data_IF_532518037142
#
_entry.id   IF_532518037142
#
_cell.length_a   1.000
_cell.length_b   1.000
_cell.length_c   1.000
_cell.angle_alpha   90.00
_cell.angle_beta   90.00
_cell.angle_gamma   90.00
#
_symmetry.space_group_name_H-M   'P 1'
#
loop_
_entity.id
_entity.type
_entity.pdbx_description
1 polymer ?
#
# COMPACT_ATOMS: atom_id res chain seq x y z
N UNK A 1 1.35 5.46 -7.71
CA UNK A 1 1.52 4.41 -7.75
C UNK A 1 0.48 3.32 -8.49
N UNK A 2 1.25 2.81 -9.51
CA UNK A 2 0.70 1.74 -10.10
C UNK A 2 -0.06 0.80 -9.31
N UNK A 3 -1.61 0.21 -9.96
CA UNK A 3 -2.37 -0.83 -9.00
C UNK A 3 -1.97 -1.59 -9.48
N UNK A 4 -1.63 -2.35 -8.19
CA UNK A 4 -1.32 -3.82 -7.89
C UNK A 4 -2.25 -4.56 -6.79
N UNK A 5 -3.03 -5.10 -7.29
CA UNK A 5 -4.52 -5.08 -6.50
C UNK A 5 -5.26 -4.46 -6.39
N UNK A 6 -6.42 -4.75 -7.65
CA UNK A 6 -7.21 -3.62 -7.50
C UNK A 6 -7.89 -2.90 -6.93
N UNK A 7 -8.37 -1.46 -7.05
CA UNK A 7 -8.64 -0.78 -5.96
C UNK A 7 -10.26 -1.20 -4.91
N UNK A 8 -10.49 -2.30 -5.37
CA UNK A 8 -11.23 -3.46 -4.64
C UNK A 8 -10.86 -3.75 -3.29
N UNK A 9 -9.77 -3.15 -2.74
CA UNK A 9 -9.29 -3.84 -0.97
C UNK A 9 -8.71 -2.85 -0.61
N UNK A 10 -8.41 -1.78 -0.96
CA UNK A 10 -8.42 -0.63 -1.06
C UNK A 10 -9.05 0.35 -0.10
N UNK A 11 -9.25 0.72 1.09
CA UNK A 11 -9.95 1.36 1.54
C UNK A 11 -11.68 1.06 1.84
N UNK A 12 -11.60 -0.20 2.19
CA UNK A 12 -12.16 -1.19 2.64
C UNK A 12 -12.08 -1.59 4.09
N UNK A 13 -12.88 -1.38 5.12
CA UNK A 13 -13.35 -1.90 6.25
C UNK A 13 -13.83 -3.14 6.09
N UNK A 14 -12.84 -4.10 6.35
CA UNK A 14 -12.99 -5.65 6.58
C UNK A 14 -13.83 -6.40 7.26
N UNK A 15 -14.11 -5.41 8.68
CA UNK A 15 -15.08 -5.66 9.98
C UNK A 15 -16.09 -5.66 9.13
N UNK A 16 -16.59 -5.04 7.92
CA UNK A 16 -18.04 -4.74 7.48
C UNK A 16 -18.27 -4.74 5.77
N UNK A 17 -17.70 -4.81 5.42
CA UNK A 17 -16.95 -4.82 3.58
C UNK A 17 -16.92 -3.58 3.09
N UNK A 18 -17.58 -2.71 3.75
CA UNK A 18 -17.71 -1.14 3.31
C UNK A 18 -16.58 -0.26 3.06
N UNK A 19 -16.58 0.63 2.03
CA UNK A 19 -15.36 1.77 1.97
C UNK A 19 -15.52 2.56 2.88
N UNK A 20 -14.53 3.03 3.21
CA UNK A 20 -14.42 3.68 4.37
C UNK A 20 -13.67 5.50 3.68
N UNK A 21 -13.81 6.01 2.93
CA UNK A 21 -13.32 6.74 1.89
C UNK A 21 -13.98 7.98 3.02
N UNK A 22 -15.37 7.89 2.89
CA UNK A 22 -16.46 9.23 4.30
C UNK A 22 -15.88 8.96 5.72
N UNK A 23 -15.05 8.23 6.18
CA UNK A 23 -14.71 8.28 7.40
C UNK A 23 -14.19 9.24 8.17
N UNK A 24 -14.37 9.95 9.49
CA UNK A 24 -13.71 10.80 10.41
C UNK A 24 -12.13 11.17 10.23
N UNK A 25 -11.27 9.65 10.24
CA UNK A 25 -9.87 9.56 9.94
C UNK A 25 -9.88 9.87 8.44
N UNK A 26 -10.61 9.58 7.30
CA UNK A 26 -10.20 9.85 5.88
C UNK A 26 -10.39 11.96 5.90
N UNK A 27 -11.34 11.73 6.69
CA UNK A 27 -11.49 13.52 7.01
C UNK A 27 -10.49 14.21 7.11
N UNK A 28 -9.77 13.48 8.26
CA UNK A 28 -8.73 14.14 9.36
C UNK A 28 -7.43 14.13 8.69
N UNK A 29 -7.30 13.09 7.77
CA UNK A 29 -6.15 13.27 6.64
C UNK A 29 -6.16 14.14 5.80
N UNK A 30 -7.24 14.23 4.97
CA UNK A 30 -7.51 15.26 3.82
C UNK A 30 -7.54 16.94 4.67
N UNK A 31 -7.57 17.07 5.68
CA UNK A 31 -7.62 18.39 6.36
C UNK A 31 -5.97 18.78 6.57
N UNK A 32 -5.46 17.73 6.90
CA UNK A 32 -4.00 18.02 7.38
C UNK A 32 -3.20 18.41 6.21
N UNK A 33 -3.69 17.59 4.74
CA UNK A 33 -2.80 18.47 3.40
C UNK A 33 -3.55 19.34 3.26
N UNK A 34 -4.73 19.76 3.60
CA UNK A 34 -5.30 21.17 3.43
C UNK A 34 -4.88 22.37 4.11
N UNK A 35 -4.16 21.73 5.37
CA UNK A 35 -3.43 22.95 6.30
C UNK A 35 -1.88 23.12 5.91
N UNK A 36 -1.71 22.03 5.91
CA UNK A 36 0.27 21.90 5.82
C UNK A 36 0.42 23.00 3.92
N UNK A 37 -1.18 23.37 3.07
CA UNK A 37 -0.64 23.88 1.93
C UNK A 37 -1.23 25.52 2.50
N UNK A 38 -2.65 25.32 3.29
CA UNK A 38 -2.72 26.87 3.71
C UNK A 38 -1.97 27.84 4.60
N UNK A 39 -1.07 27.07 5.30
CA UNK A 39 -0.11 27.41 6.10
C UNK A 39 1.38 28.18 5.54
N UNK A 40 1.74 27.08 4.21
CA UNK A 40 2.89 27.68 3.85
C UNK A 40 3.49 26.25 4.02
N UNK A 41 3.51 25.27 4.63
CA UNK A 41 4.44 24.13 5.15
C UNK A 41 4.35 23.05 3.21
N UNK A 42 3.44 23.23 3.04
CA UNK A 42 3.84 22.37 1.37
C UNK A 42 4.70 23.23 0.94
N UNK A 43 5.61 22.04 0.11
CA UNK A 43 6.74 22.76 -0.88
C UNK A 43 6.10 23.11 -2.12
N UNK A 44 6.59 24.61 -2.29
CA UNK A 44 5.77 25.38 -3.49
C UNK A 44 6.08 24.16 -5.02
N UNK A 45 4.78 24.20 -5.81
CA UNK A 45 5.02 23.18 -7.06
C UNK A 45 4.29 21.65 -6.96
N UNK A 46 3.82 21.06 -5.26
CA UNK A 46 4.07 19.69 -5.29
C UNK A 46 3.27 19.33 -5.96
N UNK A 47 2.17 20.18 -6.47
CA UNK A 47 1.11 19.53 -7.51
C UNK A 47 1.64 19.22 -9.49
N UNK A 48 2.90 19.42 -9.51
CA UNK A 48 3.11 19.69 -10.73
C UNK A 48 4.56 18.63 -10.66
N UNK A 49 5.04 17.71 -9.78
CA UNK A 49 5.91 16.78 -9.52
C UNK A 49 5.45 15.72 -9.14
N UNK A 50 6.32 14.75 -10.04
CA UNK A 50 6.27 13.26 -9.44
C UNK A 50 7.18 12.80 -8.54
N UNK A 51 6.79 11.57 -7.90
CA UNK A 51 7.25 11.06 -6.86
C UNK A 51 9.17 11.15 -6.71
N UNK A 52 9.57 10.68 -7.90
CA UNK A 52 11.14 10.74 -8.44
C UNK A 52 11.35 12.26 -8.52
N UNK A 53 10.90 13.40 -9.09
CA UNK A 53 11.38 14.34 -8.74
C UNK A 53 11.15 15.25 -7.16
N UNK A 54 10.05 14.90 -6.27
CA UNK A 54 10.34 15.05 -4.96
C UNK A 54 11.57 14.55 -4.63
N UNK A 55 11.80 13.15 -4.25
CA UNK A 55 12.71 12.28 -3.75
C UNK A 55 14.52 12.69 -4.21
N UNK A 56 14.73 13.43 -5.62
CA UNK A 56 16.10 13.82 -6.03
C UNK A 56 15.97 15.75 -5.66
N UNK A 57 14.85 16.12 -5.03
CA UNK A 57 14.81 17.57 -4.48
C UNK A 57 15.53 17.20 -2.56
N UNK A 58 15.01 16.26 -2.44
CA UNK A 58 15.47 16.12 -0.72
C UNK A 58 16.51 16.34 -0.57
N UNK A 59 18.10 15.20 -1.23
CA UNK A 59 19.21 15.88 -0.31
C UNK A 59 19.75 17.25 -0.70
N UNK A 60 18.59 17.89 -1.44
CA UNK A 60 19.29 19.26 -1.95
C UNK A 60 18.34 20.37 -1.29
N UNK A 61 17.97 19.96 0.14
CA UNK A 61 17.51 20.40 1.41
C UNK A 61 16.12 21.35 0.43
N UNK A 62 15.59 20.45 -0.32
CA UNK A 62 14.06 21.80 -0.94
C UNK A 62 13.08 21.16 0.35
N UNK A 63 12.89 20.47 1.05
CA UNK A 63 12.19 19.82 2.39
C UNK A 63 12.49 19.60 3.69
N UNK A 64 12.23 19.23 4.49
CA UNK A 64 12.40 19.36 6.07
C UNK A 64 11.95 17.62 5.73
N UNK A 65 10.76 17.27 5.26
CA UNK A 65 9.88 15.94 5.18
C UNK A 65 9.70 15.87 4.17
N UNK A 66 9.45 14.32 3.55
CA UNK A 66 8.35 13.90 2.67
C UNK A 66 7.49 12.62 2.79
N UNK A 67 6.66 12.73 2.53
CA UNK A 67 5.93 11.29 3.01
C UNK A 67 6.40 10.17 1.45
N UNK A 68 7.01 9.67 1.91
CA UNK A 68 7.35 8.08 0.65
C UNK A 68 7.61 6.98 1.39
N UNK A 69 7.55 6.02 0.46
CA UNK A 69 7.96 4.64 0.99
C UNK A 69 9.60 4.30 0.93
N UNK A 70 9.46 3.13 1.47
CA UNK A 70 10.97 2.24 1.91
C UNK A 70 11.98 2.54 0.56
N UNK A 71 11.25 2.88 -0.64
CA UNK A 71 12.70 2.41 -2.19
C UNK A 71 13.35 3.84 -1.97
N UNK A 72 13.09 4.92 -1.22
CA UNK A 72 14.04 5.96 -1.43
C UNK A 72 14.91 5.57 -0.46
N UNK A 73 15.38 4.98 0.38
CA UNK A 73 16.25 4.40 0.58
C UNK A 73 17.44 4.09 -0.15
N UNK A 74 17.07 2.73 -0.58
CA UNK A 74 18.03 2.59 -1.36
C UNK A 74 18.30 3.75 -2.96
N UNK A 75 17.63 4.24 -3.10
CA UNK A 75 17.35 5.87 -4.27
C UNK A 75 18.87 6.32 -3.79
N UNK A 76 18.43 7.09 -2.23
CA UNK A 76 19.39 8.17 -1.33
C UNK A 76 20.75 7.39 -1.59
N UNK A 77 20.84 6.45 -0.86
CA UNK A 77 22.16 5.39 -0.79
C UNK A 77 23.09 5.89 -1.69
N UNK A 78 22.60 5.18 -2.71
CA UNK A 78 23.11 5.53 -4.44
C UNK A 78 23.68 6.89 -4.89
N UNK A 79 22.31 8.03 -4.89
CA UNK A 79 22.44 8.95 -5.62
C UNK A 79 23.34 10.29 -4.39
N UNK A 80 23.00 10.19 -3.49
CA UNK A 80 23.06 11.31 -2.47
C UNK A 80 23.94 10.17 -1.30
N UNK A 81 24.96 9.63 -1.08
CA UNK A 81 25.65 8.94 0.00
C UNK A 81 25.82 8.83 1.35
N UNK A 82 26.41 10.54 1.25
CA UNK A 82 26.77 11.24 2.34
C UNK A 82 25.65 12.15 3.05
N UNK A 83 24.52 11.93 2.29
CA UNK A 83 23.34 12.57 2.89
C UNK A 83 22.43 11.95 4.28
N UNK A 84 22.24 13.25 5.25
CA UNK A 84 21.96 12.13 6.64
C UNK A 84 20.48 12.73 6.24
N UNK A 85 19.62 11.38 6.93
CA UNK A 85 18.18 11.82 7.25
C UNK A 85 17.65 10.76 8.32
N UNK A 86 16.76 10.97 8.93
CA UNK A 86 15.76 9.76 9.67
C UNK A 86 14.58 9.24 8.99
N UNK A 87 14.32 8.61 9.24
CA UNK A 87 12.90 8.05 9.19
C UNK A 87 11.74 7.92 10.63
N UNK A 88 10.44 8.16 10.18
CA UNK A 88 9.39 8.37 11.27
C UNK A 88 8.63 7.69 10.89
N UNK A 89 7.52 7.13 11.25
CA UNK A 89 6.10 7.07 11.23
C UNK A 89 5.13 7.91 10.87
N UNK A 90 4.60 7.56 9.95
CA UNK A 90 3.39 8.88 9.34
C UNK A 90 2.75 9.30 10.92
N UNK A 91 2.43 10.41 10.71
CA UNK A 91 1.96 11.39 12.21
C UNK A 91 0.68 11.22 12.58
N UNK A 92 0.11 10.81 13.64
CA UNK A 92 -1.31 10.38 13.88
C UNK A 92 -1.63 11.84 14.58
N UNK A 93 -3.13 11.68 14.69
CA UNK A 93 -3.77 12.98 15.49
C UNK A 93 -3.03 13.29 16.79
N UNK A 94 -3.20 14.25 17.26
CA UNK A 94 -2.92 14.08 19.20
C UNK A 94 -3.91 13.64 20.09
N UNK A 95 -3.16 12.67 21.16
CA UNK A 95 -4.14 11.78 21.67
C UNK A 95 -4.40 10.60 21.18
N UNK A 96 -4.11 10.39 20.01
CA UNK A 96 -4.54 9.04 19.34
C UNK A 96 -3.01 8.34 19.06
N UNK A 97 -3.63 6.72 19.21
CA UNK A 97 -2.33 6.14 19.61
C UNK A 97 -2.35 5.82 17.65
N UNK A 98 -1.37 5.12 17.50
CA UNK A 98 -0.90 4.95 15.96
C UNK A 98 -1.73 3.28 15.41
N UNK A 99 -2.48 3.22 14.67
CA UNK A 99 -3.24 2.07 14.47
C UNK A 99 -1.99 1.26 13.18
N UNK A 100 -2.58 0.22 13.00
CA UNK A 100 -1.40 -1.09 12.42
C UNK A 100 -1.78 -0.49 10.98
N UNK A 101 -0.55 -0.62 10.12
CA UNK A 101 -0.41 -0.77 8.85
C UNK A 101 -1.34 -2.26 8.32
N UNK A 102 -1.89 -2.05 7.33
CA UNK A 102 -2.31 -3.89 7.09
C UNK A 102 -1.33 -4.01 5.62
N UNK A 103 -1.25 -5.24 5.42
CA UNK A 103 -0.94 -5.69 3.99
C UNK A 103 -1.36 -6.85 3.77
N UNK A 104 -2.19 -7.17 2.35
CA UNK A 104 -2.83 -8.63 2.08
C UNK A 104 -1.49 -9.58 2.22
N UNK A 105 -1.86 -10.39 2.55
CA UNK A 105 -1.01 -12.25 2.32
C UNK A 105 -0.74 -12.30 0.67
N UNK A 106 0.57 -12.37 0.49
CA UNK A 106 0.45 -13.11 -1.10
C UNK A 106 1.53 -12.13 -1.51
N UNK A 107 2.09 -11.07 -1.06
CA UNK A 107 3.11 -9.92 -1.37
C UNK A 107 2.54 -9.20 -2.91
N UNK A 108 3.33 -7.90 -3.25
CA UNK A 108 3.14 -6.83 -3.93
C UNK A 108 4.03 -7.18 -5.49
N UNK A 109 5.25 -7.57 -5.19
CA UNK A 109 6.32 -8.30 -6.22
C UNK A 109 6.79 -9.29 -6.79
N UNK A 110 5.59 -9.81 -7.55
CA UNK A 110 6.17 -11.41 -7.94
C UNK A 110 6.53 -11.45 -9.21
N UNK A 111 7.74 -12.67 -9.56
CA UNK A 111 8.75 -13.03 -10.63
C UNK A 111 7.49 -13.19 -11.97
N UNK A 112 7.60 -12.85 -13.18
CA UNK A 112 7.10 -13.57 -14.19
C UNK A 112 7.98 -14.34 -15.14
N UNK A 113 8.06 -15.40 -15.56
CA UNK A 113 8.52 -15.72 -16.92
C UNK A 113 7.53 -15.52 -18.21
N UNK A 114 7.96 -14.59 -19.08
CA UNK A 114 7.74 -14.42 -20.11
C UNK A 114 7.17 -15.99 -21.25
N UNK A 115 6.02 -16.23 -21.50
CA UNK A 115 5.42 -17.57 -21.67
C UNK A 115 6.43 -17.80 -23.38
N UNK A 116 6.89 -16.67 -24.13
CA UNK A 116 7.91 -17.06 -24.70
C UNK A 116 9.52 -17.22 -24.72
N UNK A 117 9.53 -17.13 -23.40
CA UNK A 117 11.62 -17.28 -23.23
C UNK A 117 12.09 -18.58 -23.18
N UNK A 118 12.80 -18.93 -24.02
CA UNK A 118 13.50 -20.05 -24.14
C UNK A 118 14.74 -20.57 -22.61
N UNK A 119 14.88 -19.79 -22.26
CA UNK A 119 15.34 -19.61 -21.14
C UNK A 119 15.03 -20.06 -19.49
N UNK A 120 13.54 -20.83 -19.82
CA UNK A 120 12.56 -20.95 -18.57
C UNK A 120 13.49 -22.36 -17.70
N UNK A 121 14.44 -23.06 -17.58
CA UNK A 121 15.37 -23.68 -16.83
C UNK A 121 16.33 -22.63 -15.99
N UNK A 122 16.86 -21.81 -16.92
CA UNK A 122 17.80 -20.78 -15.96
C UNK A 122 16.99 -19.89 -15.56
N UNK A 123 15.66 -19.07 -16.07
CA UNK A 123 14.98 -18.44 -14.93
C UNK A 123 14.60 -19.36 -13.63
N UNK A 124 14.12 -20.77 -13.98
CA UNK A 124 13.60 -21.68 -12.77
C UNK A 124 14.59 -21.72 -11.66
N UNK A 125 15.64 -22.00 -11.72
CA UNK A 125 16.91 -22.09 -10.74
C UNK A 125 17.12 -20.65 -10.37
N UNK A 126 17.49 -19.73 -11.07
CA UNK A 126 17.42 -18.14 -10.49
C UNK A 126 16.12 -17.99 -9.18
N UNK A 127 14.84 -18.36 -9.61
CA UNK A 127 13.76 -18.51 -8.51
C UNK A 127 13.87 -19.77 -7.65
N UNK A 128 14.77 -20.30 -7.37
CA UNK A 128 14.67 -21.54 -6.84
C UNK A 128 15.70 -20.94 -5.65
N UNK A 129 17.05 -20.22 -6.28
CA UNK A 129 17.49 -19.89 -5.46
C UNK A 129 17.54 -18.89 -4.74
N UNK A 130 16.66 -17.85 -5.03
CA UNK A 130 15.93 -16.45 -4.73
C UNK A 130 15.47 -16.74 -3.26
N UNK A 131 14.98 -18.14 -3.15
CA UNK A 131 13.89 -18.73 -2.33
C UNK A 131 14.51 -19.76 -1.18
N UNK A 132 15.90 -19.82 -1.16
CA UNK A 132 16.80 -20.24 -0.53
C UNK A 132 17.44 -19.32 0.63
N UNK A 133 17.83 -19.53 1.71
CA UNK A 133 18.24 -18.65 3.08
C UNK A 133 19.38 -17.87 2.44
N UNK A 134 20.56 -18.24 1.28
CA UNK A 134 21.42 -17.76 1.06
C UNK A 134 20.53 -16.55 -0.25
N UNK A 135 19.91 -16.94 -0.89
CA UNK A 135 18.96 -15.84 -2.21
C UNK A 135 18.43 -14.78 -0.59
N UNK A 136 17.89 -15.03 -0.02
CA UNK A 136 17.33 -14.17 1.14
C UNK A 136 18.11 -13.17 1.59
N UNK A 137 19.50 -13.49 1.67
CA UNK A 137 19.88 -12.96 2.52
C UNK A 137 20.91 -12.10 1.56
N UNK A 138 21.06 -12.09 0.17
CA UNK A 138 21.70 -11.52 -0.83
C UNK A 138 20.53 -10.66 -1.36
N UNK A 139 19.33 -10.96 -1.31
CA UNK A 139 18.00 -9.87 -1.52
C UNK A 139 17.84 -8.84 -0.40
N UNK A 140 18.25 -9.07 1.09
CA UNK A 140 17.74 -8.48 1.82
C UNK A 140 19.22 -7.28 1.52
N UNK A 141 20.50 -7.89 1.41
CA UNK A 141 21.32 -6.79 1.55
C UNK A 141 21.53 -6.27 0.60
N UNK A 142 21.10 -6.41 -0.54
CA UNK A 142 20.84 -5.45 -2.23
C UNK A 142 19.54 -4.79 -1.95
N UNK A 143 18.37 -4.75 -1.83
CA UNK A 143 17.13 -4.32 -1.66
C UNK A 143 16.64 -3.92 -0.22
N UNK A 144 16.86 -4.52 0.33
CA UNK A 144 16.90 -3.84 2.18
C UNK A 144 15.43 -3.49 2.22
N UNK A 145 15.07 -2.53 2.75
CA UNK A 145 14.01 -2.00 3.34
C UNK A 145 12.97 -1.75 2.20
N UNK A 146 13.08 -1.82 1.03
CA UNK A 146 12.43 -1.22 0.07
C UNK A 146 11.54 -2.43 -0.55
N UNK A 147 11.93 -3.67 -0.29
CA UNK A 147 11.21 -4.75 -0.99
C UNK A 147 11.77 -6.24 0.08
N UNK A 148 10.81 -6.05 1.51
CA UNK A 148 12.00 -6.86 2.37
C UNK A 148 12.18 -8.42 2.62
N UNK A 149 13.19 -9.20 2.86
CA UNK A 149 13.24 -10.26 2.18
C UNK A 149 11.83 -11.08 3.17
N UNK A 150 11.89 -12.13 2.51
CA UNK A 150 10.28 -12.69 3.46
C UNK A 150 10.37 -14.38 4.66
N UNK A 151 11.74 -14.03 4.76
CA UNK A 151 12.71 -15.07 5.69
C UNK A 151 13.46 -13.92 6.49
N UNK A 152 12.54 -13.82 8.06
CA UNK A 152 12.95 -13.21 9.17
C UNK A 152 14.53 -13.42 9.27
N UNK A 153 15.14 -14.93 9.44
CA UNK A 153 16.10 -15.30 9.68
C UNK A 153 17.46 -14.41 9.08
N UNK A 154 16.65 -14.90 7.21
CA UNK A 154 17.56 -14.61 6.21
C UNK A 154 17.99 -12.52 6.37
N UNK A 155 16.96 -12.13 6.98
CA UNK A 155 17.21 -10.60 7.51
C UNK A 155 17.88 -10.03 8.51
N UNK A 156 17.79 -10.91 9.25
CA UNK A 156 18.84 -10.90 10.65
C UNK A 156 20.11 -11.28 10.41
N UNK A 157 20.57 -12.28 9.55
CA UNK A 157 21.78 -12.57 9.36
C UNK A 157 22.12 -11.66 7.76
N UNK A 158 21.46 -10.99 7.18
CA UNK A 158 21.91 -10.14 6.30
C UNK A 158 23.17 -8.58 7.10
N UNK A 159 23.18 -8.38 8.10
CA UNK A 159 23.55 -7.63 9.13
C UNK A 159 23.52 -6.39 8.56
N UNK A 160 22.03 -5.66 7.93
CA UNK A 160 21.62 -4.46 7.84
C UNK A 160 21.91 -3.43 8.74
N UNK A 161 22.16 -2.01 8.92
CA UNK A 161 22.38 -0.97 9.75
C UNK A 161 21.75 -0.17 9.03
N UNK A 162 21.51 1.28 9.63
CA UNK A 162 21.50 2.41 9.23
C UNK A 162 19.58 2.83 8.85
N UNK A 163 19.46 3.28 7.62
CA UNK A 163 17.85 3.79 7.91
C UNK A 163 17.38 2.35 7.12
N UNK A 164 17.56 1.63 6.35
CA UNK A 164 17.28 0.05 6.20
C UNK A 164 16.98 -1.03 7.47
N UNK A 165 17.84 -0.89 8.50
CA UNK A 165 17.76 -1.72 9.92
C UNK A 165 16.58 -0.56 10.15
N UNK A 166 16.43 0.49 10.48
CA UNK A 166 15.62 1.19 11.23
C UNK A 166 14.20 1.02 10.49
N UNK A 167 14.11 1.23 9.24
CA UNK A 167 12.67 0.57 8.89
C UNK A 167 12.09 -0.62 8.50
N UNK A 168 13.17 -1.47 8.98
CA UNK A 168 13.19 -2.87 8.89
C UNK A 168 12.63 -3.19 10.28
N UNK A 169 12.67 -2.91 11.34
CA UNK A 169 12.22 -2.68 12.85
C UNK A 169 11.04 -1.50 12.71
N UNK A 170 11.16 -0.86 12.22
CA UNK A 170 9.27 0.16 11.94
C UNK A 170 8.10 -1.13 11.49
N UNK A 171 8.67 -1.71 10.29
CA UNK A 171 7.98 -2.18 9.95
C UNK A 171 7.25 -3.42 10.58
N UNK A 172 7.88 -4.39 11.05
CA UNK A 172 7.60 -5.44 12.70
C UNK A 172 7.31 -4.73 13.34
N UNK A 173 7.08 -3.61 13.55
CA UNK A 173 6.50 -3.00 14.92
C UNK A 173 5.03 -2.65 14.57
N UNK A 174 4.82 -2.39 13.31
CA UNK A 174 3.73 -2.01 12.91
C UNK A 174 2.89 -1.86 11.53
N UNK A 175 3.18 -3.14 11.17
CA UNK A 175 2.76 -3.72 10.03
C UNK A 175 2.45 -5.16 10.40
N UNK A 176 1.14 -5.31 9.98
CA UNK A 176 0.30 -6.43 9.85
C UNK A 176 -0.25 -7.13 8.70
N UNK A 177 -0.37 -8.70 8.76
CA UNK A 177 -0.83 -9.20 7.76
C UNK A 177 -2.29 -9.35 8.44
N UNK A 178 -3.36 -8.29 6.97
CA UNK A 178 -4.82 -8.55 7.05
C UNK A 178 -5.41 -9.68 6.39
N UNK A 179 -6.76 -9.65 6.34
CA UNK A 179 -7.81 -10.38 5.89
C UNK A 179 -7.33 -9.77 4.07
N UNK A 180 -7.03 -11.15 2.89
CA UNK A 180 -7.05 -11.27 1.91
C UNK A 180 -8.72 -11.57 1.39
N UNK A 181 -9.60 -11.07 0.80
CA UNK A 181 -11.08 -11.69 0.10
C UNK A 181 -10.69 -13.11 -0.93
N UNK A 182 -9.55 -12.89 -1.85
CA UNK A 182 -9.02 -13.85 -2.71
C UNK A 182 -9.12 -15.39 -2.23
N UNK A 183 -8.51 -14.87 -1.08
CA UNK A 183 -7.55 -16.39 0.23
C UNK A 183 -9.03 -16.83 0.15
N UNK A 184 -9.98 -15.91 1.21
CA UNK A 184 -11.61 -16.55 1.08
C UNK A 184 -11.95 -17.25 0.17
N UNK A 185 -12.05 -16.82 -0.94
CA UNK A 185 -12.63 -17.11 -2.14
C UNK A 185 -12.27 -16.33 -3.51
N UNK A 186 -12.11 -17.74 -4.35
CA UNK A 186 -10.65 -17.55 -5.39
C UNK A 186 -11.60 -16.78 -6.63
N UNK A 187 -12.97 -16.43 -6.70
CA UNK A 187 -13.79 -15.75 -7.40
C UNK A 187 -13.33 -14.42 -7.38
N UNK A 188 -12.91 -13.93 -5.72
CA UNK A 188 -13.19 -12.33 -6.22
C UNK A 188 -11.54 -11.91 -7.11
N UNK A 189 -10.96 -12.98 -7.44
CA UNK A 189 -10.02 -12.34 -8.66
C UNK A 189 -10.61 -12.14 -9.86
N UNK A 190 -11.96 -12.83 -10.00
CA UNK A 190 -13.01 -12.38 -11.34
C UNK A 190 -13.23 -11.27 -11.06
N UNK A 191 -13.80 -10.94 -10.14
CA UNK A 191 -14.18 -9.16 -9.80
C UNK A 191 -12.84 -7.93 -9.85
N UNK A 192 -12.44 -8.00 -9.19
CA UNK A 192 -10.66 -8.06 -9.59
C UNK A 192 -10.17 -7.03 -10.91
N UNK A 193 -10.79 -8.64 -11.87
CA UNK A 193 -10.16 -8.31 -13.61
C UNK A 193 -11.31 -7.20 -13.94
N UNK A 194 -12.78 -7.19 -13.06
CA UNK A 194 -13.94 -6.32 -13.73
C UNK A 194 -13.95 -5.26 -13.21
N UNK A 195 -13.13 -4.98 -12.15
CA UNK A 195 -13.18 -3.59 -11.11
C UNK A 195 -12.52 -2.54 -12.22
N UNK A 196 -13.39 -1.12 -11.75
CA UNK A 196 -12.78 -0.09 -12.65
C UNK A 196 -13.04 0.72 -11.45
N UNK A 197 -11.38 1.90 -11.88
CA UNK A 197 -11.70 2.78 -10.84
C UNK A 197 -12.64 3.88 -11.27
N UNK A 198 -13.57 4.16 -10.48
CA UNK A 198 -14.53 5.24 -10.61
C UNK A 198 -13.91 6.52 -11.03
N UNK A 199 -14.66 7.24 -11.84
CA UNK A 199 -14.12 8.84 -12.26
C UNK A 199 -14.85 9.97 -11.78
N UNK A 200 -14.64 10.75 -11.00
CA UNK A 200 -12.89 11.08 -10.61
C UNK A 200 -12.36 9.95 -9.76
N UNK A 201 -11.41 9.60 -9.72
CA UNK A 201 -10.97 8.95 -8.43
C UNK A 201 -9.99 9.78 -7.36
N UNK A 202 -10.33 8.68 -5.96
CA UNK A 202 -10.45 9.84 -4.78
C UNK A 202 -8.84 10.22 -5.22
N UNK A 203 -8.11 10.20 -5.70
CA UNK A 203 -7.03 10.75 -6.09
C UNK A 203 -7.29 12.49 -6.52
N UNK A 204 -8.18 12.22 -7.66
CA UNK A 204 -8.57 13.22 -8.87
C UNK A 204 -9.23 13.80 -7.60
N UNK A 205 -10.12 13.99 -6.69
CA UNK A 205 -11.07 14.08 -5.56
C UNK A 205 -9.97 15.49 -4.32
N UNK A 206 -9.06 14.11 -4.19
CA UNK A 206 -8.14 15.06 -3.07
C UNK A 206 -7.30 16.22 -3.82
N UNK A 207 -6.91 15.75 -5.17
CA UNK A 207 -6.28 16.71 -5.78
C UNK A 207 -7.45 17.87 -6.35
N UNK A 208 -8.51 17.96 -6.49
CA UNK A 208 -9.52 18.90 -6.71
C UNK A 208 -9.83 20.06 -5.43
N UNK A 209 -10.05 19.12 -4.74
CA UNK A 209 -9.88 19.77 -2.95
C UNK A 209 -8.57 20.54 -2.61
N UNK A 210 -7.48 20.20 -2.91
CA UNK A 210 -5.81 20.38 -2.48
C UNK A 210 -6.10 21.90 -3.24
N UNK A 211 -6.31 22.07 -4.63
CA UNK A 211 -6.33 23.12 -5.77
C UNK A 211 -7.24 24.03 -5.76
N UNK A 212 -8.50 23.68 -5.00
CA UNK A 212 -9.64 24.67 -4.99
C UNK A 212 -10.23 24.54 -5.98
N UNK A 213 -9.94 23.94 -6.92
CA UNK A 213 -11.58 23.65 -7.63
C UNK A 213 -12.32 22.75 -7.36
N UNK A 214 -12.72 21.67 -6.06
CA UNK A 214 -13.54 20.96 -5.63
C UNK A 214 -13.64 21.92 -4.26
N UNK A 215 -15.00 22.03 -3.47
CA UNK A 215 -14.96 22.48 -1.83
C UNK A 215 -15.79 21.35 -1.02
N UNK A 216 -15.59 21.57 0.63
CA UNK A 216 -16.81 20.86 1.03
C UNK A 216 -16.27 19.43 1.18
N UNK A 217 -14.80 18.88 1.74
CA UNK A 217 -14.21 17.89 2.18
C UNK A 217 -15.38 16.34 2.38
N UNK A 218 -15.83 16.69 3.29
CA UNK A 218 -16.94 15.34 3.65
C UNK A 218 -17.67 15.43 2.68
N UNK A 219 -18.63 15.86 1.75
CA UNK A 219 -19.41 16.24 0.61
C UNK A 219 -18.61 15.23 -0.37
N UNK A 220 -17.68 15.96 -0.61
CA UNK A 220 -16.88 15.23 -2.01
C UNK A 220 -16.49 13.58 -1.56
N UNK A 221 -16.14 13.65 -0.20
CA UNK A 221 -15.58 12.25 0.10
C UNK A 221 -16.42 11.18 -0.02
N UNK A 222 -18.20 12.04 0.39
CA UNK A 222 -18.98 10.98 0.83
C UNK A 222 -19.35 10.73 -0.65
N UNK A 223 -19.96 11.08 -1.40
CA UNK A 223 -19.70 11.19 -2.84
C UNK A 223 -18.56 9.81 -4.29
N UNK A 224 -17.58 10.51 -3.15
CA UNK A 224 -16.46 9.26 -3.66
C UNK A 224 -16.72 8.13 -3.14
N UNK A 225 -17.18 7.88 -1.94
CA UNK A 225 -17.45 6.83 -1.53
C UNK A 225 -18.35 5.83 -1.59
N UNK A 226 -19.48 6.69 -2.28
CA UNK A 226 -20.43 5.67 -3.43
C UNK A 226 -19.95 5.62 -4.57
N UNK A 227 -19.19 6.29 -4.93
CA UNK A 227 -18.95 6.12 -6.23
C UNK A 227 -17.98 4.38 -6.31
N UNK A 228 -17.51 4.27 -5.41
CA UNK A 228 -16.24 3.18 -4.95
C UNK A 228 -17.19 1.97 -4.74
N UNK A 229 -18.21 2.48 -3.90
CA UNK A 229 -19.28 1.16 -3.55
C UNK A 229 -19.84 0.42 -4.62
N UNK A 230 -20.55 1.35 -5.34
CA UNK A 230 -21.46 1.11 -6.92
C UNK A 230 -20.41 0.32 -7.80
N UNK A 231 -19.07 1.17 -7.74
CA UNK A 231 -18.36 0.29 -8.46
C UNK A 231 -17.73 -1.30 -8.31
N UNK A 232 -17.88 -1.33 -7.20
CA UNK A 232 -17.48 -2.86 -6.41
C UNK A 232 -18.84 -3.68 -6.50
N UNK A 233 -20.20 -2.98 -6.66
CA UNK A 233 -21.34 -3.81 -6.58
C UNK A 233 -21.72 -4.22 -8.20
N UNK A 234 -21.40 -3.27 -8.96
CA UNK A 234 -21.42 -3.28 -10.30
C UNK A 234 -20.07 -4.47 -10.72
N UNK A 235 -19.34 -4.75 -9.87
CA UNK A 235 -18.07 -5.47 -10.47
C UNK A 235 -18.30 -7.01 -10.09
N UNK A 236 -19.13 -7.02 -9.15
CA UNK A 236 -20.01 -8.23 -8.43
C UNK A 236 -20.82 -8.91 -9.13
N UNK A 237 -21.55 -8.13 -9.73
CA UNK A 237 -22.79 -8.44 -10.76
C UNK A 237 -22.21 -8.80 -11.70
N UNK A 238 -20.71 -8.17 -12.17
CA UNK A 238 -20.62 -8.66 -14.06
C UNK A 238 -20.04 -9.82 -13.58
N UNK A 239 -19.00 -9.66 -12.36
CA UNK A 239 -18.38 -11.05 -12.19
C UNK A 239 -19.82 -12.43 -12.14
N UNK A 240 -20.44 -12.25 -11.29
CA UNK A 240 -21.45 -13.37 -11.67
C UNK A 240 -22.53 -13.86 -12.49
N UNK A 241 -22.19 -12.75 -13.18
CA UNK A 241 -23.06 -13.09 -14.92
C UNK A 241 -22.05 -13.63 -15.46
N UNK A 242 -20.55 -13.88 -15.25
CA UNK A 242 -20.16 -14.62 -16.35
C UNK A 242 -19.62 -16.03 -15.10
N UNK A 243 -20.39 -16.56 -14.27
CA UNK A 243 -20.51 -17.68 -13.61
C UNK A 243 -19.40 -17.63 -12.21
N UNK A 244 -19.20 -16.44 -12.24
CA UNK A 244 -18.56 -16.32 -10.43
C UNK A 244 -19.51 -16.71 -9.32
N UNK A 245 -19.38 -17.56 -8.43
CA UNK A 245 -19.82 -17.23 -7.28
C UNK A 245 -19.33 -16.59 -5.75
N UNK A 246 -19.62 -15.41 -5.62
CA UNK A 246 -19.05 -13.98 -5.15
C UNK A 246 -20.03 -13.67 -4.67
N UNK A 247 -20.38 -12.80 -3.94
CA UNK A 247 -21.46 -11.88 -3.16
C UNK A 247 -20.25 -10.79 -2.04
N UNK A 248 -20.80 -9.67 -1.84
CA UNK A 248 -20.19 -9.01 -0.73
C UNK A 248 -19.74 -9.01 0.06
N UNK A 249 -20.22 -10.24 1.08
CA UNK A 249 -19.68 -11.23 2.30
C UNK A 249 -18.80 -11.83 2.26
N UNK A 250 -17.93 -11.67 0.91
CA UNK A 250 -16.49 -12.17 0.44
C UNK A 250 -15.52 -11.09 1.21
N UNK A 251 -16.27 -9.96 1.24
CA UNK A 251 -15.41 -8.90 2.44
C UNK A 251 -15.51 -8.65 3.84
N UNK A 252 -16.03 -9.53 4.09
CA UNK A 252 -16.34 -9.43 5.30
C UNK A 252 -15.70 -10.19 6.08
N UNK A 253 -14.88 -10.08 6.89
CA UNK A 253 -14.17 -10.76 8.14
C UNK A 253 -15.19 -10.07 9.36
N UNK A 254 -15.62 -10.94 10.12
CA UNK A 254 -16.19 -10.36 11.36
C UNK A 254 -15.51 -10.79 12.73
N UNK A 255 -14.34 -12.55 12.52
CA UNK A 255 -13.65 -12.94 13.34
C UNK A 255 -12.07 -12.08 13.33
N UNK A 256 -11.80 -10.77 12.43
CA UNK A 256 -10.66 -10.22 12.39
C UNK A 256 -10.60 -9.20 13.94
N UNK A 257 -9.32 -10.00 14.79
CA UNK A 257 -9.08 -8.69 15.41
C UNK A 257 -7.74 -7.57 14.41
N UNK A 258 -8.27 -6.09 14.56
CA UNK A 258 -7.41 -5.72 14.07
C UNK A 258 -5.92 -4.88 14.11
N UNK A 259 -5.57 -5.68 16.02
CA UNK A 259 -4.37 -5.47 16.02
C UNK A 259 -3.58 -6.93 16.50
N UNK A 260 -4.12 -7.54 15.28
CA UNK A 260 -3.07 -8.96 15.10
C UNK A 260 -3.20 -9.70 13.64
N UNK A 261 -2.34 -10.33 13.43
CA UNK A 261 -2.27 -10.88 12.09
C UNK A 261 -3.31 -11.84 11.71
N UNK A 262 -3.87 -11.95 11.00
CA UNK A 262 -4.99 -12.61 9.77
C UNK A 262 -4.32 -14.27 9.47
N UNK A 263 -4.04 -15.06 10.30
CA UNK A 263 -3.52 -16.03 9.85
C UNK A 263 -4.59 -17.31 9.22
N UNK A 264 -4.13 -18.18 9.04
CA UNK A 264 -4.88 -19.27 7.83
C UNK A 264 -5.83 -19.83 8.38
N UNK A 265 -5.50 -20.14 9.55
CA UNK A 265 -7.26 -20.81 10.65
C UNK A 265 -8.11 -19.82 10.71
N UNK A 266 -7.65 -18.57 10.67
CA UNK A 266 -9.02 -17.67 10.65
C UNK A 266 -9.90 -17.47 9.55
N UNK A 267 -9.21 -18.36 8.58
CA UNK A 267 -10.05 -18.09 7.12
C UNK A 267 -10.81 -19.70 7.24
N UNK A 268 -10.67 -20.47 7.98
CA UNK A 268 -11.48 -21.76 8.56
C UNK A 268 -12.72 -21.66 9.40
N UNK A 269 -12.49 -20.42 10.43
CA UNK A 269 -13.62 -19.95 11.12
C UNK A 269 -15.20 -18.97 10.09
N UNK A 270 -14.95 -18.93 9.13
CA UNK A 270 -15.75 -18.35 8.51
C UNK A 270 -16.49 -19.05 7.74
#
# INVERSE_FOLDING_TARGET
SSGRGGFTNRHINFQNGKFQIASDQYMEAVELLLQLKSDGSAFPGVMSMNAPQARALMPQGAAGMIFQGPWCIGVWGRDAPDWKYGIASEPVPDGKEAQPLYIAEGGSNTFWLSANSTMGPFAGDLIRFMGTEQGQIYWAQTVGAADPAVNPDAVAKAGLTGPSAQALSMFAENILVGPNPIVRNKDVGIVAAKSRVPDPSLALVIQGLYTGQLKGVEAQLKDCNQRYEDALDKAVEEARADGANVTRDDWVFPNWDVYSNYGAEKYQEL
#
